data_IF_613735350844
#
_entry.id   IF_613735350844
#
_cell.length_a   1.000
_cell.length_b   1.000
_cell.length_c   1.000
_cell.angle_alpha   90.00
_cell.angle_beta   90.00
_cell.angle_gamma   90.00
#
_symmetry.space_group_name_H-M   'P 1'
#
loop_
_entity.id
_entity.type
_entity.pdbx_description
1 polymer ?
#
# COMPACT_ATOMS: atom_id res chain seq x y z
N UNK A 1 25.45 50.10 33.15
CA UNK A 1 26.57 49.38 32.55
C UNK A 1 26.77 47.95 32.93
N UNK A 2 26.44 47.17 32.21
CA UNK A 2 25.55 46.78 30.71
C UNK A 2 24.97 45.39 30.83
N UNK A 3 23.47 45.46 30.44
CA UNK A 3 23.14 44.18 30.59
C UNK A 3 23.42 43.51 28.99
N UNK A 4 23.74 42.09 28.70
CA UNK A 4 24.13 41.19 27.77
C UNK A 4 23.21 40.37 27.80
N UNK A 5 21.90 40.55 26.52
CA UNK A 5 21.64 39.34 26.03
C UNK A 5 22.58 38.30 25.30
N UNK A 6 22.32 37.01 25.37
CA UNK A 6 20.90 36.65 25.04
C UNK A 6 21.44 36.03 23.71
N UNK A 7 21.69 34.14 24.17
CA UNK A 7 22.14 33.39 23.39
C UNK A 7 20.81 32.36 23.59
N UNK A 8 19.21 32.29 23.09
CA UNK A 8 18.56 31.51 23.05
C UNK A 8 19.40 30.42 21.64
N UNK A 9 19.49 28.95 22.41
CA UNK A 9 19.61 27.79 21.47
C UNK A 9 18.27 27.98 20.71
N UNK A 10 18.29 28.25 19.20
CA UNK A 10 17.53 27.72 18.21
C UNK A 10 17.38 26.57 18.61
N UNK A 11 16.59 25.71 19.24
CA UNK A 11 15.68 24.86 19.05
C UNK A 11 15.32 24.76 18.02
N UNK A 12 16.24 23.82 16.82
CA UNK A 12 15.42 23.70 16.22
C UNK A 12 14.58 22.59 16.06
N UNK A 13 13.42 23.10 15.94
CA UNK A 13 12.37 21.41 16.39
C UNK A 13 12.45 20.81 14.71
N UNK A 14 13.62 20.03 15.18
CA UNK A 14 12.88 18.50 14.49
C UNK A 14 11.57 18.16 14.68
N UNK A 15 10.28 19.22 13.43
CA UNK A 15 9.53 18.57 13.08
C UNK A 15 9.46 17.13 12.61
N UNK A 16 9.16 16.42 13.63
CA UNK A 16 8.40 15.09 13.22
C UNK A 16 7.97 14.72 12.34
N UNK A 17 7.57 16.07 11.19
CA UNK A 17 7.06 15.17 9.82
C UNK A 17 6.97 13.61 9.64
N UNK A 18 6.02 12.78 10.54
CA UNK A 18 6.13 11.78 9.51
C UNK A 18 4.65 12.08 8.65
N UNK A 19 5.59 12.42 6.87
CA UNK A 19 5.32 12.59 6.32
C UNK A 19 4.32 11.78 5.51
N UNK A 20 2.56 12.00 5.52
CA UNK A 20 1.82 10.93 5.08
C UNK A 20 2.45 10.95 3.47
N UNK A 21 2.19 9.69 3.62
CA UNK A 21 2.04 8.94 2.04
C UNK A 21 0.80 9.98 1.23
N UNK A 22 1.49 10.53 0.07
CA UNK A 22 0.65 11.51 -0.74
C UNK A 22 0.53 10.75 -2.20
N UNK A 23 -0.45 10.94 -2.98
CA UNK A 23 0.17 10.54 -4.53
C UNK A 23 1.22 10.82 -5.16
N UNK A 24 2.33 11.56 -4.99
CA UNK A 24 3.33 12.33 -5.66
C UNK A 24 4.46 11.72 -4.60
N UNK A 25 4.54 11.22 -3.87
CA UNK A 25 5.63 10.72 -3.01
C UNK A 25 5.34 9.29 -3.63
N UNK A 26 4.33 8.49 -3.38
CA UNK A 26 4.02 7.35 -4.05
C UNK A 26 4.85 6.81 -5.63
N UNK A 27 4.22 8.43 -6.45
CA UNK A 27 4.61 7.93 -7.59
C UNK A 27 6.20 8.08 -7.90
N UNK A 28 7.19 8.59 -6.92
CA UNK A 28 8.41 8.95 -6.59
C UNK A 28 8.90 8.01 -6.27
N UNK A 29 8.29 7.44 -5.43
CA UNK A 29 8.96 5.73 -4.43
C UNK A 29 8.64 4.89 -5.46
N UNK A 30 8.14 4.96 -6.45
CA UNK A 30 7.38 3.67 -7.36
C UNK A 30 8.35 4.39 -9.00
N UNK A 31 9.05 5.01 -9.12
CA UNK A 31 9.48 5.19 -9.72
C UNK A 31 11.02 4.12 -10.03
N UNK A 32 11.52 3.98 -11.46
CA UNK A 32 11.84 2.43 -11.95
C UNK A 32 13.53 2.75 -11.94
N UNK A 33 13.87 2.85 -10.34
CA UNK A 33 15.31 1.90 -10.13
C UNK A 33 15.30 0.26 -10.05
N UNK A 34 15.94 -0.17 -10.84
CA UNK A 34 15.96 -0.99 -11.50
C UNK A 34 15.24 -2.57 -10.08
N UNK A 35 13.80 -2.79 -10.35
CA UNK A 35 12.74 -3.55 -9.89
C UNK A 35 13.34 -4.95 -9.99
N UNK A 36 14.21 -5.57 -8.81
CA UNK A 36 14.26 -7.51 -9.22
C UNK A 36 12.71 -7.75 -9.45
N UNK A 37 12.73 -8.98 -10.04
CA UNK A 37 11.61 -9.60 -10.12
C UNK A 37 10.79 -10.15 -8.68
N UNK A 38 9.69 -8.93 -8.59
CA UNK A 38 8.45 -9.04 -7.87
C UNK A 38 7.43 -9.77 -8.51
N UNK A 39 6.41 -10.58 -7.77
CA UNK A 39 5.17 -11.11 -7.87
C UNK A 39 4.25 -10.20 -8.61
N UNK A 40 4.33 -8.92 -7.90
CA UNK A 40 3.60 -7.57 -9.17
C UNK A 40 3.87 -6.60 -9.64
N UNK A 41 3.45 -6.66 -10.50
CA UNK A 41 2.98 -5.68 -11.83
C UNK A 41 2.35 -4.39 -11.70
N UNK A 42 3.16 -3.32 -11.56
CA UNK A 42 2.49 -1.90 -11.30
C UNK A 42 2.30 -1.17 -12.92
N UNK A 43 1.46 -0.66 -12.45
CA UNK A 43 0.86 0.08 -13.46
C UNK A 43 0.57 1.64 -12.87
N UNK A 44 1.68 2.95 -13.54
CA UNK A 44 0.89 4.33 -12.67
C UNK A 44 0.45 5.55 -13.92
N UNK A 45 -0.70 5.66 -13.68
CA UNK A 45 -1.32 6.97 -14.13
C UNK A 45 -1.65 7.84 -13.70
N UNK A 46 -0.42 8.84 -14.06
CA UNK A 46 -0.61 10.19 -13.35
C UNK A 46 -1.69 11.35 -13.89
N UNK A 47 -2.44 10.99 -15.29
CA UNK A 47 -3.41 11.72 -15.22
C UNK A 47 -4.52 11.37 -14.32
N UNK A 48 -4.88 10.03 -14.34
CA UNK A 48 -6.36 9.24 -13.15
C UNK A 48 -5.75 9.18 -12.28
N UNK A 49 -4.31 9.73 -11.54
CA UNK A 49 -3.95 9.95 -10.23
C UNK A 49 -4.69 8.46 -9.75
N UNK A 50 -3.75 7.62 -10.43
CA UNK A 50 -3.95 6.16 -10.33
C UNK A 50 -2.37 5.18 -10.34
N UNK A 51 -2.61 4.32 -9.13
CA UNK A 51 -1.42 3.07 -9.42
C UNK A 51 -2.18 2.03 -8.91
N UNK A 52 -2.16 0.84 -9.85
CA UNK A 52 -2.07 -0.34 -9.86
C UNK A 52 -1.19 -1.32 -9.37
N UNK A 53 -1.28 -2.01 -8.96
CA UNK A 53 -0.46 -3.56 -8.51
C UNK A 53 -1.58 -4.65 -8.80
N UNK A 54 -1.13 -5.48 -10.03
CA UNK A 54 -1.33 -7.10 -10.20
C UNK A 54 -0.67 -7.81 -9.91
N UNK A 55 -1.08 -9.39 -10.03
CA UNK A 55 -0.25 -10.37 -10.02
C UNK A 55 -1.50 -10.80 -11.58
N UNK A 56 -0.46 -11.95 -12.70
CA UNK A 56 -0.99 -12.67 -13.07
C UNK A 56 -1.13 -13.80 -13.19
N UNK A 57 -2.28 -15.06 -13.21
CA UNK A 57 -2.05 -16.18 -12.76
C UNK A 57 -1.62 -16.69 -14.26
N UNK A 58 -0.27 -17.70 -14.56
CA UNK A 58 0.24 -17.82 -15.86
C UNK A 58 -0.17 -19.22 -15.78
N UNK A 59 -0.60 -20.38 -14.86
CA UNK A 59 -0.64 -21.52 -14.63
C UNK A 59 -2.19 -21.87 -15.45
N UNK A 60 -3.07 -20.39 -15.97
CA UNK A 60 -4.36 -20.60 -16.59
C UNK A 60 -4.21 -20.72 -18.35
N UNK A 61 -4.73 -21.42 -19.22
CA UNK A 61 -4.88 -21.19 -20.53
C UNK A 61 -4.99 -20.10 -21.40
N UNK A 62 -5.01 -19.08 -20.29
CA UNK A 62 -5.01 -18.02 -20.71
C UNK A 62 -5.22 -16.76 -19.86
N UNK A 63 -3.67 -15.61 -20.10
CA UNK A 63 -3.56 -15.06 -18.84
C UNK A 63 -4.60 -14.40 -17.94
N UNK A 64 -4.83 -14.78 -16.89
CA UNK A 64 -5.73 -14.22 -15.93
C UNK A 64 -5.41 -13.19 -15.22
N UNK A 65 -5.63 -11.97 -14.26
CA UNK A 65 -5.32 -11.26 -13.37
C UNK A 65 -5.96 -11.57 -11.94
N UNK A 66 -4.87 -12.52 -11.29
CA UNK A 66 -5.18 -13.42 -10.16
C UNK A 66 -5.85 -12.36 -8.76
N UNK A 67 -4.86 -11.15 -8.47
CA UNK A 67 -4.92 -10.32 -7.84
C UNK A 67 -4.65 -8.67 -8.08
N UNK A 68 -5.57 -7.84 -7.74
CA UNK A 68 -5.29 -6.62 -8.03
C UNK A 68 -5.50 -5.79 -7.12
N UNK A 69 -4.12 -4.78 -6.35
CA UNK A 69 -4.86 -3.25 -5.93
C UNK A 69 -4.44 -2.23 -6.56
N UNK A 70 -5.84 -1.20 -6.72
CA UNK A 70 -6.35 -0.08 -7.39
C UNK A 70 -5.91 1.11 -6.13
N UNK A 71 -4.95 1.70 -6.10
CA UNK A 71 -5.02 2.82 -5.70
C UNK A 71 -5.15 4.24 -6.32
N UNK A 72 -6.39 4.59 -5.62
CA UNK A 72 -6.52 6.19 -6.29
C UNK A 72 -6.58 7.20 -5.37
N UNK A 73 -6.02 8.56 -5.62
CA UNK A 73 -6.38 9.43 -4.96
C UNK A 73 -7.96 9.85 -4.82
N UNK A 74 -7.43 10.47 -2.81
CA UNK A 74 -9.48 10.84 -2.70
C UNK A 74 -8.95 11.49 -1.93
N UNK A 75 -10.19 12.26 -1.62
CA UNK A 75 -9.81 13.62 -0.13
C UNK A 75 -11.00 13.46 0.86
N UNK A 76 -10.39 13.37 1.97
CA UNK A 76 -10.90 13.17 3.33
C UNK A 76 -11.63 14.67 3.66
N UNK A 77 -12.85 15.01 3.59
CA UNK A 77 -12.92 16.00 4.45
C UNK A 77 -12.63 17.08 3.47
N UNK A 78 -12.41 17.15 2.41
CA UNK A 78 -12.39 18.30 1.25
C UNK A 78 -11.01 19.15 1.80
N UNK A 79 -10.03 18.50 3.13
CA UNK A 79 -8.69 19.16 3.49
C UNK A 79 -7.68 18.30 3.48
N UNK A 80 -7.92 17.05 2.98
CA UNK A 80 -6.69 15.98 2.97
C UNK A 80 -6.67 14.97 1.90
N UNK A 81 -5.67 14.91 1.37
CA UNK A 81 -5.16 14.10 0.12
C UNK A 81 -5.21 12.38 0.95
N UNK A 82 -5.63 11.48 0.57
CA UNK A 82 -5.18 10.20 0.93
C UNK A 82 -5.32 8.90 -0.23
N UNK A 83 -4.40 7.92 -0.27
CA UNK A 83 -4.50 7.15 -0.98
C UNK A 83 -5.38 6.16 -0.72
N UNK A 84 -6.79 5.72 -1.55
CA UNK A 84 -7.68 4.70 -1.19
C UNK A 84 -7.50 3.32 -2.31
N UNK A 85 -7.23 2.38 -1.42
CA UNK A 85 -7.13 1.09 -2.15
C UNK A 85 -8.58 0.72 -2.59
N UNK A 86 -8.43 -0.14 -3.61
CA UNK A 86 -9.35 -1.11 -3.67
C UNK A 86 -8.74 -2.46 -4.19
N UNK A 87 -9.57 -3.34 -3.35
CA UNK A 87 -8.90 -4.79 -3.47
C UNK A 87 -9.72 -5.37 -4.70
N UNK A 88 -9.07 -6.26 -5.69
CA UNK A 88 -9.49 -7.26 -6.44
C UNK A 88 -9.27 -8.68 -6.42
N UNK A 89 -9.85 -9.96 -5.97
CA UNK A 89 -9.44 -11.04 -6.16
C UNK A 89 -9.94 -12.17 -6.79
N UNK A 90 -9.46 -12.58 -7.88
CA UNK A 90 -9.96 -13.07 -9.06
C UNK A 90 -11.11 -12.65 -10.21
N UNK A 91 -10.62 -10.80 -10.60
CA UNK A 91 -11.90 -10.59 -10.85
C UNK A 91 -12.87 -9.66 -9.77
N UNK A 92 -13.23 -10.07 -8.86
CA UNK A 92 -14.21 -10.05 -8.03
C UNK A 92 -13.60 -8.84 -6.90
N UNK A 93 -14.40 -7.37 -6.67
CA UNK A 93 -14.23 -6.71 -5.72
C UNK A 93 -14.02 -7.00 -4.81
N UNK A 94 -13.53 -6.58 -3.92
CA UNK A 94 -13.41 -6.94 -1.95
C UNK A 94 -13.84 -5.28 -1.87
N UNK A 95 -15.24 -5.87 -0.38
CA UNK A 95 -16.13 -4.50 0.11
C UNK A 95 -14.98 -3.48 1.01
N UNK A 96 -15.34 -2.44 1.16
CA UNK A 96 -14.25 -1.37 1.69
C UNK A 96 -14.04 -1.90 3.40
N UNK A 97 -14.88 -3.13 3.68
CA UNK A 97 -14.65 -3.38 5.28
C UNK A 97 -13.40 -4.08 4.89
N UNK A 98 -13.01 -5.25 3.95
CA UNK A 98 -11.64 -5.45 4.14
C UNK A 98 -10.51 -4.53 4.09
N UNK A 99 -10.42 -3.55 3.93
CA UNK A 99 -9.11 -2.70 3.92
C UNK A 99 -9.31 -2.29 5.09
N UNK A 100 -10.42 -1.49 6.04
CA UNK A 100 -10.95 -1.40 7.12
C UNK A 100 -10.51 -2.45 7.97
N UNK A 101 -10.41 -3.39 7.86
CA UNK A 101 -10.41 -5.11 8.99
C UNK A 101 -8.58 -4.81 8.79
N UNK A 102 -7.88 -4.67 7.94
CA UNK A 102 -6.77 -4.69 8.10
C UNK A 102 -5.99 -3.24 8.62
N UNK A 103 -6.25 -2.05 8.64
CA UNK A 103 -5.86 -0.89 9.03
C UNK A 103 -6.67 -0.07 9.72
N UNK A 104 -8.32 -0.58 10.55
CA UNK A 104 -9.14 0.16 10.98
C UNK A 104 -9.32 1.46 10.02
N UNK A 105 -9.36 1.61 9.09
CA UNK A 105 -9.53 2.57 7.71
C UNK A 105 -9.63 2.03 6.89
N UNK A 106 -10.30 2.95 5.44
CA UNK A 106 -10.10 2.83 4.24
C UNK A 106 -8.64 3.41 3.55
N UNK A 107 -8.28 3.72 3.90
CA UNK A 107 -6.94 4.52 3.40
C UNK A 107 -5.87 3.83 3.66
N UNK A 108 -4.64 4.31 2.68
CA UNK A 108 -3.14 3.96 3.11
C UNK A 108 -2.46 5.18 3.24
N UNK A 109 -1.60 4.99 4.22
CA UNK A 109 -0.86 6.40 4.82
C UNK A 109 0.49 6.36 4.69
N UNK A 110 1.03 5.09 4.28
CA UNK A 110 2.86 5.16 4.51
C UNK A 110 2.88 4.01 3.48
N UNK A 111 4.60 3.30 3.32
CA UNK A 111 4.82 2.89 2.02
C UNK A 111 4.66 1.16 2.70
N UNK A 112 4.95 1.45 4.09
CA UNK A 112 4.51 0.23 4.81
C UNK A 112 3.10 -0.47 4.65
N UNK A 113 2.28 0.41 4.67
CA UNK A 113 1.09 -0.16 4.74
C UNK A 113 0.40 -0.70 3.50
N UNK A 114 0.83 0.42 2.46
CA UNK A 114 1.02 -0.19 1.03
C UNK A 114 1.49 -1.40 0.96
N UNK A 115 2.88 -1.91 1.40
CA UNK A 115 3.53 -2.63 1.52
C UNK A 115 2.72 -4.34 2.10
N UNK A 116 2.34 -3.58 3.15
CA UNK A 116 1.31 -4.87 4.13
C UNK A 116 -0.27 -5.58 3.47
N UNK A 117 -0.88 -4.51 2.99
CA UNK A 117 -2.48 -4.52 1.85
C UNK A 117 -1.21 -5.66 1.04
N UNK A 118 -0.23 -5.23 0.46
CA UNK A 118 0.26 -6.35 -0.49
C UNK A 118 0.32 -7.38 -0.59
N UNK A 119 0.60 -7.50 0.69
CA UNK A 119 1.43 -8.99 1.78
C UNK A 119 0.16 -10.09 1.69
N UNK A 120 -0.87 -9.07 2.59
CA UNK A 120 -2.09 -9.85 3.03
C UNK A 120 -2.98 -10.74 1.95
N UNK A 121 -2.90 -9.28 0.67
CA UNK A 121 -3.82 -10.22 -0.51
C UNK A 121 -2.98 -11.00 -0.73
N UNK A 122 -1.74 -11.28 -1.18
CA UNK A 122 -0.88 -12.36 -1.52
C UNK A 122 -1.05 -13.83 -0.81
N UNK A 123 -0.98 -13.51 0.63
CA UNK A 123 -1.31 -14.72 1.58
C UNK A 123 -2.95 -15.04 1.50
N UNK A 124 -4.34 -14.54 0.86
CA UNK A 124 -5.13 -14.91 1.02
C UNK A 124 -4.70 -16.05 -0.17
N UNK A 125 -5.13 -17.61 0.33
CA UNK A 125 -5.26 -18.63 0.12
C UNK A 125 -6.72 -18.67 -0.84
N UNK A 126 -7.16 -18.60 -1.75
CA UNK A 126 -8.78 -18.57 -2.13
C UNK A 126 -9.35 -19.87 -2.29
N UNK A 127 -8.43 -21.17 -2.14
CA UNK A 127 -8.69 -22.25 -1.71
C UNK A 127 -10.52 -22.56 -1.14
N UNK A 128 -10.92 -21.71 -0.90
CA UNK A 128 -12.24 -21.71 0.71
C UNK A 128 -13.65 -21.08 0.01
N UNK A 129 -13.38 -19.92 -1.26
CA UNK A 129 -14.05 -19.31 -1.52
C UNK A 129 -15.55 -19.95 -2.64
N UNK A 130 -15.08 -20.97 -2.47
CA UNK A 130 -16.45 -21.87 -2.91
C UNK A 130 -17.18 -22.21 -1.83
N UNK A 131 -18.09 -21.27 -1.35
CA UNK A 131 -19.23 -21.58 -0.32
C UNK A 131 -19.38 -20.93 1.08
N UNK A 132 -20.84 -20.39 0.89
CA UNK A 132 -21.32 -19.52 2.17
C UNK A 132 -20.36 -18.48 3.49
N UNK A 133 -21.10 -16.99 3.18
CA UNK A 133 -20.71 -16.57 4.38
C UNK A 133 -20.09 -16.50 5.27
N UNK A 134 -18.98 -16.39 5.12
CA UNK A 134 -18.23 -15.93 6.29
C UNK A 134 -16.42 -15.79 6.16
N UNK A 135 -16.05 -14.78 5.72
CA UNK A 135 -15.13 -14.32 5.56
C UNK A 135 -14.34 -14.27 6.59
N UNK A 136 -13.45 -15.98 6.77
CA UNK A 136 -12.77 -15.64 8.22
C UNK A 136 -11.02 -15.07 7.67
N UNK A 137 -11.21 -14.08 8.30
CA UNK A 137 -9.72 -13.88 7.82
C UNK A 137 -8.08 -14.13 8.98
N UNK A 138 -8.63 -15.36 8.87
CA UNK A 138 -7.54 -16.58 9.60
C UNK A 138 -6.27 -15.96 8.95
N UNK A 139 -5.42 -15.14 8.85
CA UNK A 139 -3.84 -15.39 7.96
C UNK A 139 -3.24 -15.61 9.08
N UNK A 140 -3.18 -17.01 8.65
CA UNK A 140 -1.85 -17.81 9.52
C UNK A 140 -0.55 -17.31 8.07
N UNK A 141 0.15 -16.51 9.40
CA UNK A 141 1.40 -15.85 9.06
C UNK A 141 2.25 -17.32 8.99
N UNK A 142 3.34 -18.11 7.47
CA UNK A 142 3.65 -18.92 7.88
C UNK A 142 4.59 -18.50 8.02
N UNK A 143 5.87 -18.64 8.48
CA UNK A 143 7.22 -17.65 8.93
C UNK A 143 8.00 -18.73 8.29
N UNK A 144 7.87 -19.00 7.16
CA UNK A 144 8.86 -19.83 6.56
C UNK A 144 9.13 -19.52 5.17
N UNK A 145 9.22 -18.08 4.56
CA UNK A 145 9.68 -18.25 3.24
C UNK A 145 9.88 -16.65 3.14
N UNK A 146 11.01 -16.07 3.58
CA UNK A 146 12.01 -14.96 3.41
C UNK A 146 11.48 -13.85 3.14
N UNK A 147 11.56 -13.07 4.10
CA UNK A 147 11.72 -11.37 4.51
C UNK A 147 13.06 -10.98 3.52
N UNK A 148 12.98 -10.61 2.50
CA UNK A 148 13.89 -10.39 1.03
C UNK A 148 13.07 -8.99 0.38
N UNK A 149 11.81 -9.33 0.17
CA UNK A 149 10.92 -8.32 -0.43
C UNK A 149 10.92 -7.08 -1.10
N UNK A 150 11.49 -6.01 0.35
CA UNK A 150 11.25 -4.53 0.67
C UNK A 150 12.48 -3.54 0.27
N UNK A 151 13.09 -4.30 0.56
CA UNK A 151 14.69 -3.21 0.75
C UNK A 151 15.12 -3.46 -0.55
N UNK A 152 14.78 -3.37 -1.47
CA UNK A 152 14.61 -3.32 -2.86
C UNK A 152 13.64 -2.00 -3.57
N UNK A 153 12.65 -1.95 -2.99
CA UNK A 153 11.78 -0.87 -3.34
C UNK A 153 11.83 0.58 -2.79
N UNK A 154 12.17 0.86 -1.82
CA UNK A 154 12.28 2.07 -0.30
C UNK A 154 13.36 2.13 -0.14
N UNK A 155 14.73 1.61 -0.96
CA UNK A 155 16.08 2.21 -0.42
C UNK A 155 16.92 2.93 -1.25
#
# INVERSE_FOLDING_TARGET
MGDTYGENPRSFGIASFSSWLDFNLLCRALDPTESEATLWHKIIDRKSHLVLFYQIDHQSIKPKLSRCVRLTKDQIHGVREVLKPTVYLHDYEQPSSFVESIFGRNHVSSLDELTEILKVVVCLDLSHLGGTNNVDLSVRYNEGSQFKFLQVWFS
#
